data_IF_115575088508
#
_entry.id   IF_115575088508
#
_cell.length_a   1.000
_cell.length_b   1.000
_cell.length_c   1.000
_cell.angle_alpha   90.00
_cell.angle_beta   90.00
_cell.angle_gamma   90.00
#
_symmetry.space_group_name_H-M   'P 1'
#
loop_
_entity.id
_entity.type
_entity.pdbx_description
1 polymer ?
#
# COMPACT_ATOMS: atom_id res chain seq x y z
N UNK A 1 8.11 -4.16 27.61
CA UNK A 1 8.44 -2.66 26.31
C UNK A 1 9.63 -3.97 25.40
N UNK A 2 8.97 -3.27 23.99
CA UNK A 2 9.95 -4.11 22.90
C UNK A 2 10.99 -3.04 22.88
N UNK A 3 12.81 -3.54 22.80
CA UNK A 3 13.28 -2.62 22.71
C UNK A 3 14.60 -3.74 21.96
N UNK A 4 15.98 -3.08 22.40
CA UNK A 4 17.22 -3.96 21.78
C UNK A 4 17.40 -4.87 22.43
N UNK A 5 16.97 -5.31 23.41
CA UNK A 5 17.33 -6.49 24.68
C UNK A 5 16.14 -7.15 23.86
N UNK A 6 14.82 -7.04 23.87
CA UNK A 6 13.78 -7.86 23.65
C UNK A 6 12.79 -7.51 22.17
N UNK A 7 13.38 -7.90 21.51
CA UNK A 7 13.23 -7.82 19.93
C UNK A 7 11.76 -7.99 19.97
N UNK A 8 10.77 -7.32 18.95
CA UNK A 8 9.54 -7.74 18.20
C UNK A 8 9.50 -8.52 17.16
N UNK A 9 8.98 -9.71 17.09
CA UNK A 9 8.67 -10.82 15.82
C UNK A 9 7.46 -11.09 16.06
N UNK A 10 6.66 -10.28 15.04
CA UNK A 10 5.28 -11.16 14.73
C UNK A 10 4.91 -12.13 13.38
N UNK A 11 4.68 -13.03 13.87
CA UNK A 11 4.52 -14.09 12.32
C UNK A 11 3.34 -14.23 12.17
N UNK A 12 2.22 -13.77 11.06
CA UNK A 12 0.59 -13.87 11.52
C UNK A 12 0.38 -14.90 10.54
N UNK A 13 0.78 -15.09 9.43
CA UNK A 13 0.43 -16.30 8.84
C UNK A 13 1.43 -17.50 8.37
N UNK A 14 1.22 -18.47 7.96
CA UNK A 14 2.41 -19.08 7.19
C UNK A 14 3.33 -18.57 5.94
N UNK A 15 2.55 -17.44 5.56
CA UNK A 15 2.59 -17.06 4.23
C UNK A 15 2.33 -15.54 3.90
N UNK A 16 1.72 -15.08 3.14
CA UNK A 16 1.08 -13.82 2.93
C UNK A 16 -0.28 -13.85 3.81
N UNK A 17 -0.89 -12.77 4.11
CA UNK A 17 -1.99 -12.43 5.24
C UNK A 17 -2.60 -12.59 4.27
N UNK A 18 -3.89 -13.17 4.47
CA UNK A 18 -5.33 -13.17 3.84
C UNK A 18 -5.40 -11.85 3.85
N UNK A 19 -6.45 -11.65 2.23
CA UNK A 19 -7.02 -10.44 2.24
C UNK A 19 -7.93 -9.50 2.68
N UNK A 20 -8.58 -8.83 2.73
CA UNK A 20 -9.43 -7.83 3.67
C UNK A 20 -10.75 -7.84 3.22
N UNK A 21 -11.28 -8.07 1.78
CA UNK A 21 -12.20 -8.30 0.62
C UNK A 21 -12.41 -9.44 -0.03
N UNK A 22 -13.30 -9.54 -0.08
CA UNK A 22 -13.39 -10.64 -1.57
C UNK A 22 -14.58 -10.68 -2.31
N UNK A 23 -14.25 -10.88 -3.72
CA UNK A 23 -15.11 -11.12 -4.51
C UNK A 23 -14.47 -12.14 -5.89
N UNK A 24 -15.49 -11.93 -7.10
CA UNK A 24 -14.64 -13.07 -8.20
C UNK A 24 -13.80 -12.02 -8.80
N UNK A 25 -12.70 -13.19 -9.36
CA UNK A 25 -12.07 -12.61 -10.38
C UNK A 25 -12.17 -11.83 -12.10
N UNK A 26 -11.74 -11.19 -12.18
CA UNK A 26 -12.13 -10.75 -13.50
C UNK A 26 -12.12 -11.32 -14.87
N UNK A 27 -12.72 -11.25 -15.82
CA UNK A 27 -12.77 -12.24 -17.00
C UNK A 27 -13.34 -11.59 -18.41
N UNK A 28 -12.56 -12.15 -19.28
CA UNK A 28 -13.05 -11.57 -20.37
C UNK A 28 -14.71 -11.25 -20.59
N UNK A 29 -15.06 -10.21 -21.07
CA UNK A 29 -16.25 -9.70 -21.22
C UNK A 29 -16.97 -9.47 -19.93
N UNK A 30 -16.43 -9.92 -18.74
CA UNK A 30 -16.99 -10.09 -17.38
C UNK A 30 -18.08 -8.57 -17.32
N UNK A 31 -17.82 -7.43 -17.61
CA UNK A 31 -18.43 -5.75 -17.43
C UNK A 31 -19.88 -6.00 -18.27
N UNK A 32 -20.20 -6.52 -19.37
CA UNK A 32 -21.20 -7.20 -20.25
C UNK A 32 -22.00 -7.92 -19.56
N UNK A 33 -21.86 -8.37 -18.94
CA UNK A 33 -22.55 -9.38 -18.36
C UNK A 33 -23.84 -8.75 -17.04
N UNK A 34 -23.43 -7.62 -17.35
CA UNK A 34 -24.36 -6.77 -16.72
C UNK A 34 -24.75 -7.05 -15.27
N UNK A 35 -24.68 -7.81 -14.44
CA UNK A 35 -24.69 -7.77 -12.97
C UNK A 35 -23.13 -7.62 -12.37
N UNK A 36 -23.19 -6.66 -11.82
CA UNK A 36 -22.04 -5.92 -11.19
C UNK A 36 -21.73 -6.45 -10.07
N UNK A 37 -20.66 -6.89 -9.22
CA UNK A 37 -20.51 -6.96 -8.24
C UNK A 37 -20.27 -6.13 -7.24
N UNK A 38 -20.57 -6.94 -6.00
CA UNK A 38 -20.59 -5.82 -4.79
C UNK A 38 -19.80 -6.72 -3.80
N UNK A 39 -18.30 -5.98 -3.36
CA UNK A 39 -16.86 -6.67 -2.50
C UNK A 39 -17.63 -6.85 -1.22
N UNK A 40 -17.31 -7.79 -0.54
CA UNK A 40 -17.39 -8.35 0.62
C UNK A 40 -16.12 -8.85 1.39
N UNK A 41 -16.35 -8.18 2.95
CA UNK A 41 -14.95 -8.71 3.98
C UNK A 41 -15.01 -9.95 3.82
N UNK A 42 -13.73 -10.59 3.58
CA UNK A 42 -13.02 -12.28 3.20
C UNK A 42 -13.84 -12.88 4.51
N UNK A 43 -14.66 -13.45 4.30
CA UNK A 43 -15.42 -14.42 5.62
C UNK A 43 -14.03 -15.55 5.96
N UNK A 44 -13.31 -15.49 5.46
CA UNK A 44 -11.80 -16.99 5.58
C UNK A 44 -10.82 -15.94 5.87
N UNK A 45 -10.83 -14.52 6.60
CA UNK A 45 -9.77 -14.01 6.80
C UNK A 45 -10.22 -14.32 8.82
N UNK A 46 -9.09 -15.33 8.83
CA UNK A 46 -9.40 -15.06 10.17
C UNK A 46 -9.45 -14.04 11.50
N UNK A 47 -10.05 -13.94 12.58
CA UNK A 47 -10.16 -13.13 13.09
C UNK A 47 -9.23 -12.27 14.26
N UNK A 48 -8.01 -13.56 14.22
CA UNK A 48 -7.16 -13.18 15.39
C UNK A 48 -5.94 -12.68 14.41
N UNK A 49 -6.14 -12.55 13.12
CA UNK A 49 -4.84 -11.99 12.66
C UNK A 49 -5.19 -10.37 12.62
N UNK A 50 -4.11 -9.66 13.04
CA UNK A 50 -4.03 -7.93 12.90
C UNK A 50 -4.17 -7.42 11.88
N UNK A 51 -4.99 -6.68 11.37
CA UNK A 51 -5.23 -5.69 10.33
C UNK A 51 -4.12 -5.10 10.18
N UNK A 52 -3.68 -4.33 9.33
CA UNK A 52 -2.62 -3.06 8.67
C UNK A 52 -2.30 -2.46 9.63
N UNK A 53 -3.65 -1.81 10.10
CA UNK A 53 -3.84 -0.60 10.74
C UNK A 53 -3.58 -0.87 12.34
N UNK A 54 -3.83 -1.79 12.91
CA UNK A 54 -3.71 -2.21 14.50
C UNK A 54 -1.95 -2.89 14.33
N UNK A 55 -1.16 -3.21 13.28
CA UNK A 55 -0.18 -3.69 13.32
C UNK A 55 0.53 -2.61 13.28
N UNK A 56 0.21 -1.09 12.23
CA UNK A 56 1.01 0.10 12.48
C UNK A 56 0.36 1.11 13.77
N UNK A 57 -0.50 0.49 14.27
CA UNK A 57 -0.94 1.09 15.89
C UNK A 57 0.07 0.84 17.17
N UNK A 58 -0.06 -0.28 16.62
CA UNK A 58 0.92 -1.25 17.63
C UNK A 58 2.54 -1.00 17.71
N UNK A 59 3.25 -1.18 16.10
CA UNK A 59 4.38 -0.62 16.01
C UNK A 59 5.27 1.16 16.58
N UNK A 60 4.05 2.35 16.22
CA UNK A 60 4.12 3.46 16.68
C UNK A 60 3.93 3.29 17.91
N UNK A 61 2.90 2.93 18.56
CA UNK A 61 2.80 2.52 20.50
C UNK A 61 4.13 2.25 20.88
N UNK A 62 5.09 1.25 20.43
CA UNK A 62 6.33 0.63 20.73
C UNK A 62 7.68 1.58 20.16
N UNK A 63 7.84 2.13 19.43
CA UNK A 63 8.65 2.66 18.64
C UNK A 63 8.65 4.25 19.32
N UNK A 64 7.57 5.12 19.41
CA UNK A 64 7.70 6.23 20.01
C UNK A 64 8.06 6.56 21.64
N UNK A 65 8.88 5.22 21.83
CA UNK A 65 9.08 5.33 23.06
C UNK A 65 11.03 5.43 23.49
N UNK A 66 10.95 5.82 22.37
CA UNK A 66 12.65 6.17 21.61
C UNK A 66 12.63 7.93 21.79
N UNK A 67 13.76 8.34 22.60
CA UNK A 67 13.63 9.98 22.51
C UNK A 67 13.80 10.36 21.52
N UNK A 68 14.98 9.82 20.83
CA UNK A 68 15.67 9.63 19.29
C UNK A 68 14.68 9.76 17.85
N UNK A 69 13.68 9.60 18.22
CA UNK A 69 12.98 9.08 17.46
C UNK A 69 12.96 7.66 16.77
N UNK A 70 12.38 7.47 15.46
CA UNK A 70 11.88 6.00 15.18
C UNK A 70 11.71 6.78 13.30
N UNK A 71 12.36 4.90 12.89
CA UNK A 71 11.87 4.90 11.09
C UNK A 71 11.11 4.23 11.02
N UNK A 72 9.93 3.77 10.34
CA UNK A 72 8.51 2.79 10.30
C UNK A 72 8.46 2.97 8.87
N UNK A 73 8.63 1.86 8.35
CA UNK A 73 7.64 1.30 6.85
C UNK A 73 7.12 0.34 7.00
N UNK A 74 5.52 0.83 6.51
CA UNK A 74 4.02 0.08 6.29
C UNK A 74 4.09 -0.35 4.99
N UNK A 75 3.59 -1.70 4.68
CA UNK A 75 3.30 -1.89 3.32
C UNK A 75 1.94 -2.64 3.68
N UNK A 76 0.99 -2.58 2.35
CA UNK A 76 0.04 -3.10 1.57
C UNK A 76 0.14 -3.79 0.64
N UNK A 77 1.02 -5.49 0.62
CA UNK A 77 1.85 -5.97 -0.32
C UNK A 77 0.53 -6.63 -1.18
N UNK A 78 -0.72 -6.59 -0.34
CA UNK A 78 -1.21 -7.64 -1.42
C UNK A 78 -2.54 -6.30 -2.62
N UNK A 79 -2.13 -4.90 -2.61
CA UNK A 79 -2.67 -4.02 -3.83
C UNK A 79 -2.18 -5.05 -5.08
N UNK A 80 -0.73 -5.05 -5.22
CA UNK A 80 -0.42 -5.56 -5.77
C UNK A 80 -0.67 -7.20 -6.03
N UNK A 81 -0.34 -7.81 -5.29
CA UNK A 81 -0.67 -9.60 -5.69
C UNK A 81 -2.34 -9.59 -6.21
N UNK A 82 -3.46 -8.64 -5.55
CA UNK A 82 -4.54 -8.55 -6.30
C UNK A 82 -4.74 -8.32 -7.42
N UNK A 83 -4.04 -7.09 -7.92
CA UNK A 83 -3.93 -6.24 -9.18
C UNK A 83 -3.07 -7.75 -10.29
N UNK A 84 -2.39 -8.40 -10.06
CA UNK A 84 -1.97 -9.39 -10.52
C UNK A 84 -3.23 -10.86 -11.05
N UNK A 85 -3.80 -10.94 -10.03
CA UNK A 85 -5.00 -11.92 -9.76
C UNK A 85 -6.21 -11.54 -10.66
N UNK A 86 -5.97 -10.10 -11.14
CA UNK A 86 -6.85 -9.54 -12.30
C UNK A 86 -8.38 -9.58 -10.85
N UNK A 87 -8.21 -9.17 -9.96
CA UNK A 87 -9.19 -9.16 -8.56
C UNK A 87 -9.54 -7.74 -8.36
N UNK A 88 -10.95 -7.10 -8.14
CA UNK A 88 -10.96 -5.76 -8.28
C UNK A 88 -10.92 -5.66 -6.32
N UNK A 89 -11.94 -6.47 -6.37
CA UNK A 89 -12.29 -6.38 -4.97
C UNK A 89 -11.14 -7.22 -3.93
N UNK A 90 -10.65 -7.79 -3.77
CA UNK A 90 -9.18 -7.99 -3.26
C UNK A 90 -8.39 -6.92 -3.37
N UNK A 91 -8.15 -6.54 -4.68
CA UNK A 91 -7.28 -5.14 -4.84
C UNK A 91 -7.82 -3.53 -4.15
N UNK A 92 -8.99 -3.42 -4.41
CA UNK A 92 -9.47 -2.34 -3.43
C UNK A 92 -9.46 -2.27 -2.09
N UNK A 93 -9.77 -3.65 -1.85
CA UNK A 93 -10.15 -4.35 -0.30
C UNK A 93 -8.56 -4.03 0.52
N UNK A 94 -7.29 -4.05 -0.12
CA UNK A 94 -6.14 -4.00 0.34
C UNK A 94 -6.15 -2.64 0.20
N UNK A 95 -6.47 -2.03 -0.95
CA UNK A 95 -6.41 -0.19 -0.49
C UNK A 95 -6.65 0.71 0.52
N UNK A 96 -8.34 -0.13 0.46
CA UNK A 96 -8.74 0.50 2.23
C UNK A 96 -7.81 -0.23 3.56
N UNK A 97 -7.39 -1.11 3.60
CA UNK A 97 -6.97 -1.51 4.68
C UNK A 97 -5.46 -0.62 4.58
N UNK A 98 -4.87 -0.24 3.29
CA UNK A 98 -3.77 0.76 3.96
C UNK A 98 -3.97 1.91 3.86
N UNK A 99 -5.32 2.99 3.54
CA UNK A 99 -5.85 3.49 3.83
C UNK A 99 -6.00 4.15 5.22
N UNK A 100 -6.65 2.78 5.84
CA UNK A 100 -6.81 3.16 7.57
C UNK A 100 -4.95 2.89 8.27
N UNK A 101 -4.51 2.17 7.62
CA UNK A 101 -3.14 2.09 8.30
C UNK A 101 -2.55 3.97 8.16
N UNK A 102 -2.98 4.18 6.94
CA UNK A 102 -2.63 5.97 6.87
C UNK A 102 -3.15 7.08 7.65
N UNK A 103 -4.51 6.38 7.86
CA UNK A 103 -4.99 7.48 8.85
C UNK A 103 -4.59 7.34 10.37
N UNK A 104 -4.11 5.84 10.64
CA UNK A 104 -3.78 5.89 12.06
C UNK A 104 -1.97 6.57 12.11
N UNK A 105 -1.20 6.68 11.18
CA UNK A 105 0.10 7.24 10.91
C UNK A 105 0.07 9.04 11.06
N UNK A 106 -1.23 9.71 10.03
CA UNK A 106 -1.49 10.88 10.04
C UNK A 106 -2.23 11.35 11.11
N UNK A 107 -2.97 10.78 11.93
CA UNK A 107 -3.58 10.80 13.83
C UNK A 107 -2.26 10.64 14.46
N UNK A 108 -1.46 10.10 14.26
CA UNK A 108 -0.13 10.11 15.27
C UNK A 108 0.77 11.54 15.05
N UNK A 109 1.14 11.76 13.61
CA UNK A 109 1.79 12.90 13.43
C UNK A 109 1.36 14.09 13.52
N UNK A 110 -0.29 14.37 13.16
CA UNK A 110 -0.90 15.45 13.56
C UNK A 110 -0.30 16.08 15.44
N UNK A 111 -0.80 14.78 16.19
CA UNK A 111 -0.32 15.41 17.69
C UNK A 111 1.31 14.88 18.13
N UNK A 112 1.94 14.79 17.06
CA UNK A 112 3.46 14.13 17.52
C UNK A 112 4.14 15.77 17.01
N UNK A 113 3.68 16.85 15.91
CA UNK A 113 4.36 17.84 15.23
C UNK A 113 5.90 17.85 14.48
N UNK A 114 6.55 16.39 14.78
CA UNK A 114 7.50 16.40 14.00
C UNK A 114 7.97 14.99 13.45
N UNK A 115 6.55 14.68 12.97
CA UNK A 115 6.67 13.45 11.95
C UNK A 115 6.08 13.56 10.84
N UNK A 116 7.07 13.18 9.66
CA UNK A 116 6.81 12.79 8.57
C UNK A 116 6.02 11.78 8.16
N UNK A 117 5.00 11.89 7.34
CA UNK A 117 4.09 10.77 6.73
C UNK A 117 4.33 10.57 5.13
N UNK A 118 5.20 9.31 4.67
CA UNK A 118 5.07 9.51 3.07
C UNK A 118 4.29 8.03 2.73
N UNK A 119 3.10 8.64 1.66
CA UNK A 119 2.45 7.30 0.87
C UNK A 119 2.92 7.81 -0.62
N UNK A 120 3.14 6.79 -0.85
CA UNK A 120 3.58 6.28 -2.59
C UNK A 120 3.32 4.70 -3.14
N UNK A 121 3.63 4.15 -4.15
CA UNK A 121 3.75 2.98 -4.33
C UNK A 121 5.27 3.26 -5.40
N UNK A 122 5.63 1.52 -5.09
CA UNK A 122 6.40 1.22 -5.86
C UNK A 122 6.73 1.52 -6.94
N UNK A 123 5.89 0.58 -7.86
CA UNK A 123 5.44 1.42 -9.22
C UNK A 123 4.08 1.20 -9.43
N UNK A 124 3.60 1.21 -11.01
CA UNK A 124 2.49 1.36 -11.09
C UNK A 124 1.81 -0.36 -11.71
N UNK A 125 0.64 -0.39 -11.99
CA UNK A 125 -0.04 -1.71 -12.61
C UNK A 125 -0.29 -1.44 -13.85
N UNK A 126 -1.48 -2.62 -13.97
CA UNK A 126 -2.38 -2.95 -15.17
C UNK A 126 -3.71 -2.51 -14.73
N UNK A 127 -4.39 -2.52 -13.62
CA UNK A 127 -5.91 -2.24 -13.49
C UNK A 127 -6.13 -0.87 -14.29
N UNK A 128 -7.65 -0.28 -15.00
CA UNK A 128 -7.94 0.72 -15.76
C UNK A 128 -8.96 0.44 -15.30
N UNK A 129 -9.80 2.26 -14.95
CA UNK A 129 -11.50 2.25 -14.93
C UNK A 129 -11.62 2.02 -16.39
N UNK A 130 -12.17 1.89 -16.54
CA UNK A 130 -13.49 1.91 -18.01
C UNK A 130 -14.66 2.15 -18.16
N UNK A 131 -15.16 2.81 -19.69
CA UNK A 131 -16.60 2.76 -19.22
C UNK A 131 -17.46 1.15 -19.47
N UNK A 132 -18.58 0.93 -18.39
CA UNK A 132 -19.20 0.35 -17.86
C UNK A 132 -19.67 -0.57 -19.13
N UNK A 133 -19.93 -0.29 -20.44
CA UNK A 133 -20.28 -0.91 -21.56
C UNK A 133 -19.05 -1.05 -22.41
N UNK A 134 -17.82 -1.01 -22.36
CA UNK A 134 -16.69 -0.62 -23.06
C UNK A 134 -16.38 -2.30 -23.28
N UNK A 135 -15.93 -2.26 -24.97
CA UNK A 135 -15.38 -3.80 -25.01
C UNK A 135 -13.98 -3.91 -25.10
N UNK A 136 -13.47 -4.46 -24.16
CA UNK A 136 -12.13 -3.97 -23.75
C UNK A 136 -11.50 -5.58 -24.34
N UNK A 137 -10.46 -6.04 -24.59
CA UNK A 137 -9.37 -7.07 -25.15
C UNK A 137 -9.21 -8.15 -23.84
N UNK A 138 -8.59 -7.41 -22.93
CA UNK A 138 -8.31 -8.33 -21.58
C UNK A 138 -9.38 -8.74 -20.68
N UNK A 139 -9.37 -8.83 -19.32
CA UNK A 139 -9.86 -9.55 -18.12
C UNK A 139 -10.70 -7.89 -18.11
N UNK A 140 -12.51 -8.29 -17.76
CA UNK A 140 -13.06 -6.79 -17.25
C UNK A 140 -14.12 -7.20 -16.06
N UNK A 141 -14.58 -6.44 -15.42
CA UNK A 141 -15.49 -6.91 -14.14
C UNK A 141 -16.14 -5.74 -13.78
N UNK A 142 -17.49 -5.42 -13.79
CA UNK A 142 -18.63 -4.35 -13.29
C UNK A 142 -18.70 -4.77 -11.48
N UNK A 143 -18.19 -3.49 -10.88
CA UNK A 143 -18.67 -3.44 -10.05
C UNK A 143 -19.59 -2.21 -9.60
N UNK A 144 -20.48 -2.36 -8.45
CA UNK A 144 -21.67 -1.50 -7.82
C UNK A 144 -20.42 -0.99 -6.79
N UNK A 145 -20.60 0.89 -7.04
CA UNK A 145 -19.57 1.37 -6.02
C UNK A 145 -20.75 1.92 -4.86
N UNK A 146 -19.97 2.50 -3.89
CA UNK A 146 -20.57 2.85 -3.00
C UNK A 146 -21.72 4.14 -3.08
N UNK A 147 -22.15 5.09 -4.12
CA UNK A 147 -22.93 5.64 -4.49
C UNK A 147 -23.99 5.20 -5.43
N UNK A 148 -23.61 4.06 -5.75
CA UNK A 148 -24.90 3.50 -6.24
C UNK A 148 -24.51 3.30 -7.60
N UNK A 149 -23.14 3.78 -8.31
CA UNK A 149 -22.94 3.68 -9.75
C UNK A 149 -22.15 2.30 -10.30
N UNK A 150 -21.81 2.78 -11.35
CA UNK A 150 -21.46 1.59 -11.82
C UNK A 150 -19.99 1.87 -12.18
N UNK A 151 -19.10 0.93 -12.19
CA UNK A 151 -17.81 1.33 -12.59
C UNK A 151 -16.91 -0.02 -13.19
N UNK A 152 -16.35 -0.01 -14.62
CA UNK A 152 -15.76 -0.95 -14.93
C UNK A 152 -14.59 -1.29 -14.59
N UNK A 153 -13.95 -2.36 -14.42
CA UNK A 153 -12.61 -2.07 -14.15
C UNK A 153 -11.57 -3.09 -15.34
N UNK A 154 -10.80 -2.65 -15.89
CA UNK A 154 -9.73 -3.92 -16.93
C UNK A 154 -8.44 -3.77 -16.71
N UNK A 155 -8.14 -5.22 -16.99
CA UNK A 155 -6.75 -5.45 -16.51
C UNK A 155 -6.62 -6.62 -18.13
N UNK A 156 -5.29 -5.81 -18.84
CA UNK A 156 -5.07 -6.00 -20.13
C UNK A 156 -3.51 -6.35 -20.89
N UNK A 157 -2.91 -6.10 -19.50
CA UNK A 157 -1.54 -6.64 -19.72
C UNK A 157 -0.98 -8.15 -19.86
N UNK A 158 -1.84 -9.39 -19.18
CA UNK A 158 -1.62 -10.63 -19.79
C UNK A 158 -3.11 -11.28 -20.09
N UNK A 159 -3.01 -12.37 -21.17
CA UNK A 159 -4.20 -13.02 -20.85
C UNK A 159 -4.65 -14.15 -19.41
N UNK A 160 -3.36 -14.60 -19.09
CA UNK A 160 -3.44 -14.76 -17.88
C UNK A 160 -3.82 -14.13 -17.01
N UNK A 161 -5.12 -14.76 -16.32
CA UNK A 161 -5.91 -14.10 -15.06
C UNK A 161 -4.72 -13.94 -13.78
N UNK A 162 -3.89 -14.76 -12.96
CA UNK A 162 -3.04 -14.52 -11.92
C UNK A 162 -1.36 -13.75 -12.73
N UNK A 163 -1.18 -13.26 -13.68
CA UNK A 163 -0.14 -12.59 -14.43
C UNK A 163 0.09 -11.50 -14.91
N UNK A 164 -1.20 -10.25 -14.42
CA UNK A 164 -0.92 -8.99 -14.98
C UNK A 164 0.32 -8.52 -14.65
N UNK A 165 0.89 -7.77 -15.47
CA UNK A 165 2.20 -7.09 -15.54
C UNK A 165 2.14 -5.82 -15.20
N UNK A 166 3.33 -5.45 -14.22
CA UNK A 166 3.51 -3.94 -13.98
C UNK A 166 3.35 -3.44 -14.85
N UNK A 167 3.68 -1.28 -14.53
CA UNK A 167 2.98 -0.83 -15.75
C UNK A 167 4.36 0.17 -15.23
N UNK A 168 5.32 0.98 -16.56
CA UNK A 168 5.67 2.07 -16.02
C UNK A 168 5.71 3.49 -16.05
N UNK A 169 4.33 3.37 -15.40
CA UNK A 169 3.65 4.94 -15.43
C UNK A 169 4.32 5.22 -14.31
N UNK A 170 4.99 7.18 -14.60
CA UNK A 170 5.00 7.57 -13.14
C UNK A 170 3.84 7.48 -12.22
N UNK A 171 3.72 7.59 -10.77
CA UNK A 171 2.95 7.25 -9.76
C UNK A 171 3.27 8.69 -8.79
N UNK A 172 2.26 8.58 -8.28
CA UNK A 172 1.95 9.83 -7.01
C UNK A 172 2.86 9.23 -6.06
N UNK A 173 3.82 10.28 -5.33
CA UNK A 173 3.87 10.57 -4.05
C UNK A 173 3.48 11.56 -3.41
N UNK A 174 2.75 11.38 -2.05
CA UNK A 174 2.36 12.72 -1.06
C UNK A 174 3.32 12.27 0.02
N UNK A 175 3.25 13.12 0.60
CA UNK A 175 3.31 13.27 2.38
C UNK A 175 2.62 14.47 3.09
N UNK A 176 3.26 14.67 4.06
CA UNK A 176 2.51 15.19 5.44
C UNK A 176 3.92 15.71 6.56
N UNK A 177 3.86 16.52 7.13
CA UNK A 177 4.90 16.94 8.17
C UNK A 177 6.13 17.57 7.83
N UNK A 178 7.35 17.82 8.72
CA UNK A 178 8.37 18.49 8.55
C UNK A 178 8.77 17.94 7.28
N UNK A 179 9.62 18.81 6.26
CA UNK A 179 10.08 18.40 5.36
C UNK A 179 9.03 17.66 3.74
N UNK A 180 7.53 17.89 3.81
CA UNK A 180 7.31 17.38 2.83
C UNK A 180 6.97 17.94 1.78
N UNK A 181 7.38 19.55 1.53
CA UNK A 181 7.40 19.88 0.14
C UNK A 181 8.67 19.46 -0.84
N UNK A 182 9.32 18.83 -0.08
CA UNK A 182 10.67 18.23 -1.16
C UNK A 182 9.72 16.38 -1.92
N UNK A 183 8.77 16.56 -1.34
CA UNK A 183 8.07 15.74 -2.38
C UNK A 183 7.17 16.09 -3.14
N UNK A 184 7.47 17.67 -3.68
CA UNK A 184 6.34 18.34 -5.24
C UNK A 184 7.55 17.97 -5.93
N UNK A 185 6.42 18.46 -7.30
CA UNK A 185 6.96 18.31 -8.70
C UNK A 185 6.97 17.19 -8.87
N UNK A 186 8.59 16.90 -9.48
CA UNK A 186 9.07 15.43 -10.34
C UNK A 186 10.34 15.57 -9.83
N UNK A 187 10.16 14.27 -9.35
CA UNK A 187 11.17 13.37 -9.28
C UNK A 187 11.27 11.90 -9.05
N UNK A 188 12.98 11.65 -9.00
CA UNK A 188 13.05 9.85 -8.83
C UNK A 188 12.87 9.27 -7.44
N UNK A 189 12.87 7.96 -7.81
CA UNK A 189 12.90 7.11 -6.09
C UNK A 189 13.71 7.56 -5.34
N UNK A 190 14.99 7.56 -6.33
CA UNK A 190 16.15 7.23 -5.46
C UNK A 190 16.10 9.18 -4.39
N UNK A 191 15.33 10.20 -5.07
CA UNK A 191 15.63 11.38 -4.10
C UNK A 191 14.58 11.00 -2.48
N UNK A 192 13.95 10.13 -2.35
CA UNK A 192 13.51 9.61 -1.18
C UNK A 192 14.25 9.07 -0.48
N UNK A 193 14.86 8.19 -0.68
CA UNK A 193 16.17 7.93 0.14
C UNK A 193 17.05 9.16 0.89
N UNK A 194 17.69 10.24 -0.20
CA UNK A 194 18.05 10.98 0.24
C UNK A 194 17.56 11.96 1.52
N UNK A 195 16.37 11.69 0.42
CA UNK A 195 15.52 13.31 1.16
C UNK A 195 15.12 12.58 2.81
N UNK A 196 14.68 11.46 2.78
CA UNK A 196 14.47 11.06 4.38
C UNK A 196 15.73 10.87 4.96
N UNK A 197 16.91 10.29 4.57
CA UNK A 197 18.26 10.50 5.47
C UNK A 197 18.62 11.55 5.94
N UNK A 198 18.43 12.48 5.18
CA UNK A 198 18.68 14.13 4.90
C UNK A 198 17.60 14.57 6.30
N UNK A 199 16.43 14.89 6.12
CA UNK A 199 15.80 14.90 7.13
C UNK A 199 15.75 14.35 8.30
N UNK A 200 16.46 13.22 9.00
CA UNK A 200 16.50 12.28 9.95
C UNK A 200 18.11 12.57 9.99
N UNK A 201 18.99 13.50 9.61
CA UNK A 201 19.95 13.96 9.92
C UNK A 201 20.88 12.81 10.17
N UNK A 202 20.94 11.33 9.30
CA UNK A 202 21.61 10.53 9.18
C UNK A 202 22.98 10.55 8.90
N UNK A 203 24.34 10.55 8.87
CA UNK A 203 25.50 10.64 8.97
C UNK A 203 25.62 9.47 7.69
N UNK A 204 25.88 9.44 6.37
CA UNK A 204 26.61 7.98 5.84
C UNK A 204 27.76 7.70 6.67
N UNK A 205 27.67 6.87 7.55
CA UNK A 205 29.09 6.13 7.69
C UNK A 205 30.75 6.24 6.58
N UNK A 206 31.28 6.97 6.73
CA UNK A 206 32.31 7.27 5.98
C UNK A 206 33.22 5.94 6.85
N UNK A 207 33.14 4.94 5.86
CA UNK A 207 34.00 3.73 6.06
C UNK A 207 35.64 4.19 5.84
N UNK A 208 36.02 3.83 7.42
CA UNK A 208 37.43 3.95 7.86
C UNK A 208 38.05 5.14 7.43
N UNK A 209 37.88 6.26 8.26
CA UNK A 209 39.06 7.23 8.35
C UNK A 209 39.65 7.36 9.96
N UNK A 210 40.22 6.01 9.75
CA UNK A 210 41.63 6.32 10.87
C UNK A 210 42.16 7.32 10.70
N UNK A 211 41.83 8.13 11.97
CA UNK A 211 42.94 9.21 12.18
C UNK A 211 44.14 8.51 12.82
N UNK A 212 45.41 8.64 11.70
CA UNK A 212 46.41 8.35 12.08
C UNK A 212 47.27 9.72 12.17
N UNK A 213 46.82 10.07 13.61
CA UNK A 213 47.97 10.77 14.57
C UNK A 213 48.38 10.83 15.69
#
# INVERSE_FOLDING_TARGET
MADQDKPLLGLFAPGNLPVSWEGPQARHNGNLEKTPVECKPNGKRPANIPTLAQMTEKAIELLKANEKGFFLQVESASIDKQDHAANPCGQIGETVALDAAVQVALDFARKDGNTLVIVTADHAHSSQIIDPDARAPGLTQLLKTREGGLMAVSYATSDEPDHQGHTGTQLRVAAFGPGAANFTGLSDQTDMFYTIRDLLQLQPELAGTTKLH
#
